data_IF_776787795034
#
_entry.id   IF_776787795034
#
_cell.length_a   1.000
_cell.length_b   1.000
_cell.length_c   1.000
_cell.angle_alpha   90.00
_cell.angle_beta   90.00
_cell.angle_gamma   90.00
#
_symmetry.space_group_name_H-M   'P 1'
#
loop_
_entity.id
_entity.type
_entity.pdbx_description
1 polymer ?
#
# COMPACT_ATOMS: atom_id res chain seq x y z
N UNK A 1 -12.32 2.84 -0.42
CA UNK A 1 -11.75 2.43 0.35
C UNK A 1 -12.32 1.28 1.58
N UNK A 2 -13.52 1.66 2.53
CA UNK A 2 -14.24 0.95 3.04
C UNK A 2 -14.77 0.03 2.92
N UNK A 3 -15.06 -0.24 1.65
CA UNK A 3 -15.66 -1.35 1.29
C UNK A 3 -15.21 -2.28 0.81
N UNK A 4 -13.80 -2.41 0.37
CA UNK A 4 -12.39 -3.01 0.10
C UNK A 4 -11.70 -3.26 1.22
N UNK A 5 -11.50 -2.86 2.39
CA UNK A 5 -11.24 -3.02 3.60
C UNK A 5 -12.20 -4.24 4.10
N UNK A 6 -13.53 -4.39 4.03
CA UNK A 6 -14.71 -4.44 4.58
C UNK A 6 -14.66 -5.82 3.68
N UNK A 7 -14.43 -6.13 2.66
CA UNK A 7 -14.26 -7.18 1.63
C UNK A 7 -13.05 -7.80 2.02
N UNK A 8 -11.89 -7.36 2.95
CA UNK A 8 -10.64 -8.00 2.76
C UNK A 8 -10.03 -8.01 1.65
N UNK A 9 -9.89 -6.93 1.01
CA UNK A 9 -9.26 -6.67 -0.49
C UNK A 9 -8.09 -5.24 -0.06
N UNK A 10 -7.16 -5.34 -1.18
CA UNK A 10 -6.19 -3.80 -0.77
C UNK A 10 -7.00 -3.18 -0.85
N UNK A 11 -6.16 -1.91 0.23
CA UNK A 11 -6.90 -0.60 -0.16
C UNK A 11 -6.49 0.12 -1.40
N UNK A 12 -5.33 0.01 -1.62
CA UNK A 12 -4.89 1.09 -2.69
C UNK A 12 -4.94 -0.27 -4.07
N UNK A 13 -4.66 0.43 -5.27
CA UNK A 13 -3.85 -0.40 -6.05
C UNK A 13 -2.32 -0.14 -6.37
N UNK A 14 -1.59 0.00 -5.24
CA UNK A 14 -0.15 0.19 -5.64
C UNK A 14 0.65 -0.11 -6.23
N UNK A 15 0.01 -1.81 -5.89
CA UNK A 15 1.03 -2.92 -6.78
C UNK A 15 0.81 -2.70 -8.28
N UNK A 16 -0.21 -2.08 -8.90
CA UNK A 16 -0.57 -1.72 -10.09
C UNK A 16 0.35 -0.72 -10.75
N UNK A 17 -0.04 0.72 -9.96
CA UNK A 17 0.75 1.66 -10.22
C UNK A 17 2.47 1.58 -9.93
N UNK A 18 3.00 0.51 -8.95
CA UNK A 18 4.16 0.27 -9.60
C UNK A 18 4.83 -0.40 -10.72
N UNK A 19 3.63 -1.68 -10.91
CA UNK A 19 3.90 -2.25 -12.35
C UNK A 19 3.86 -1.43 -13.65
N UNK A 20 2.91 -0.13 -13.63
CA UNK A 20 2.92 0.68 -14.66
C UNK A 20 4.08 1.58 -14.78
N UNK A 21 4.51 1.94 -13.06
CA UNK A 21 6.01 2.98 -13.36
C UNK A 21 7.16 2.14 -13.75
N UNK A 22 7.29 0.81 -13.71
CA UNK A 22 8.52 -0.30 -13.73
C UNK A 22 8.40 -0.20 -15.39
N UNK A 23 7.00 -0.31 -16.00
CA UNK A 23 6.62 -0.79 -17.26
C UNK A 23 6.80 0.56 -17.84
N UNK A 24 6.63 1.55 -17.38
CA UNK A 24 6.68 2.97 -18.65
C UNK A 24 8.07 3.01 -18.06
N UNK A 25 9.29 3.13 -17.15
CA UNK A 25 10.27 3.02 -17.18
C UNK A 25 11.29 2.53 -18.10
N UNK A 26 10.70 1.18 -18.02
CA UNK A 26 11.51 0.28 -19.38
C UNK A 26 11.21 0.60 -20.38
N UNK A 27 10.38 1.12 -20.84
CA UNK A 27 9.76 1.24 -22.48
C UNK A 27 9.86 2.65 -23.23
N UNK A 28 9.97 3.79 -22.06
CA UNK A 28 9.94 5.27 -22.03
C UNK A 28 11.39 5.56 -22.97
N UNK A 29 11.56 5.15 -23.87
CA UNK A 29 12.66 5.67 -25.11
C UNK A 29 12.58 6.25 -26.07
N UNK A 30 12.57 7.40 -26.59
CA UNK A 30 12.54 8.04 -27.95
C UNK A 30 12.17 7.19 -29.08
N UNK A 31 12.47 6.36 -29.41
CA UNK A 31 12.19 4.90 -30.12
C UNK A 31 12.99 3.73 -29.68
N UNK A 32 11.35 2.89 -29.14
CA UNK A 32 11.30 1.62 -28.40
C UNK A 32 11.18 0.82 -29.58
N UNK A 33 12.35 0.34 -30.03
CA UNK A 33 12.06 -1.57 -30.39
C UNK A 33 11.27 -2.01 -30.07
N UNK A 34 10.18 -2.61 -30.87
CA UNK A 34 9.82 -3.95 -30.83
C UNK A 34 10.20 -4.73 -30.02
N UNK A 35 11.46 -5.12 -30.18
CA UNK A 35 11.97 -5.92 -29.39
C UNK A 35 12.39 -5.37 -28.50
N UNK A 36 12.72 -4.58 -27.60
CA UNK A 36 12.91 -3.71 -26.61
C UNK A 36 11.58 -4.07 -25.79
N UNK A 37 10.10 -3.87 -26.49
CA UNK A 37 8.88 -4.48 -25.75
C UNK A 37 8.81 -5.66 -25.29
N UNK A 38 9.12 -6.51 -26.39
CA UNK A 38 9.07 -7.86 -25.83
C UNK A 38 10.14 -8.58 -24.80
N UNK A 39 10.95 -8.17 -24.76
CA UNK A 39 12.23 -8.34 -24.10
C UNK A 39 11.42 -7.90 -22.75
N UNK A 40 10.73 -6.91 -22.19
CA UNK A 40 9.85 -6.33 -20.91
C UNK A 40 9.11 -7.62 -20.86
N UNK A 41 8.47 -7.62 -21.66
CA UNK A 41 7.29 -8.64 -21.49
C UNK A 41 7.47 -10.15 -21.10
N UNK A 42 8.22 -10.54 -21.72
CA UNK A 42 8.88 -11.83 -20.98
C UNK A 42 9.36 -12.03 -19.83
N UNK A 43 10.36 -10.63 -19.43
CA UNK A 43 11.06 -10.71 -18.36
C UNK A 43 9.24 -10.45 -17.40
N UNK A 44 8.75 -9.53 -17.39
CA UNK A 44 7.59 -9.21 -16.55
C UNK A 44 6.27 -11.10 -16.55
N UNK A 45 6.37 -11.57 -17.29
CA UNK A 45 5.81 -13.12 -17.51
C UNK A 45 6.69 -14.30 -16.87
N UNK A 46 7.86 -14.14 -16.79
CA UNK A 46 8.72 -15.18 -15.86
C UNK A 46 8.91 -14.66 -14.45
N UNK A 47 8.79 -12.99 -14.12
CA UNK A 47 8.61 -13.10 -12.62
C UNK A 47 7.10 -13.23 -12.12
N UNK A 48 6.07 -13.38 -13.05
CA UNK A 48 4.82 -13.99 -12.43
C UNK A 48 4.94 -15.57 -12.64
N UNK A 49 5.80 -16.12 -13.11
CA UNK A 49 5.47 -17.11 -12.94
C UNK A 49 6.24 -17.71 -12.02
N UNK A 50 7.28 -17.27 -12.05
CA UNK A 50 7.74 -17.23 -10.65
C UNK A 50 6.99 -16.83 -9.37
N UNK A 51 6.24 -16.16 -9.16
CA UNK A 51 5.59 -15.49 -8.17
C UNK A 51 4.45 -16.63 -8.07
N UNK A 52 3.67 -17.30 -9.19
CA UNK A 52 2.42 -18.28 -8.77
C UNK A 52 3.04 -19.63 -8.23
N UNK A 53 4.44 -19.93 -8.75
CA UNK A 53 5.33 -20.92 -8.41
C UNK A 53 5.95 -21.37 -6.86
N UNK A 54 5.87 -20.12 -6.58
CA UNK A 54 5.96 -19.46 -4.89
C UNK A 54 4.46 -20.05 -3.77
N UNK A 55 3.33 -19.30 -4.23
CA UNK A 55 2.13 -19.78 -3.65
C UNK A 55 2.11 -21.11 -4.08
N UNK A 56 1.93 -21.72 -5.12
CA UNK A 56 2.05 -23.29 -5.37
C UNK A 56 2.56 -24.12 -4.12
N UNK A 57 3.91 -23.66 -3.53
CA UNK A 57 4.27 -24.35 -2.59
C UNK A 57 3.64 -23.88 -1.55
N UNK A 58 2.78 -22.94 -1.42
CA UNK A 58 2.36 -22.44 -0.55
C UNK A 58 3.45 -20.92 0.29
N UNK A 59 3.62 -20.47 0.08
CA UNK A 59 4.76 -19.24 0.13
C UNK A 59 3.95 -18.02 0.60
N UNK A 60 3.29 -17.43 1.20
CA UNK A 60 3.00 -16.32 1.93
C UNK A 60 3.15 -14.89 1.51
N UNK A 61 2.97 -13.82 0.81
CA UNK A 61 4.04 -12.76 0.29
C UNK A 61 4.34 -12.06 2.25
N UNK A 62 5.56 -11.78 2.16
CA UNK A 62 6.24 -10.84 2.55
C UNK A 62 5.35 -9.16 2.96
N UNK A 63 4.59 -9.34 3.82
CA UNK A 63 4.29 -7.84 4.37
C UNK A 63 5.22 -7.87 5.80
N UNK A 64 5.10 -6.63 5.55
CA UNK A 64 6.21 -5.98 6.85
C UNK A 64 5.10 -6.00 7.88
N UNK A 65 5.64 -6.31 9.05
CA UNK A 65 4.69 -6.69 10.52
C UNK A 65 3.95 -5.25 10.67
N UNK A 66 4.90 -4.29 10.74
CA UNK A 66 4.13 -2.60 10.44
C UNK A 66 2.94 -2.74 9.55
N UNK A 67 2.98 -3.02 8.33
CA UNK A 67 1.74 -2.81 7.84
C UNK A 67 0.68 -3.82 7.52
N UNK A 68 0.56 -5.31 7.95
CA UNK A 68 0.06 -5.97 8.68
C UNK A 68 -0.71 -5.64 9.83
N UNK A 69 -0.35 -4.84 11.28
CA UNK A 69 -0.67 -4.58 11.98
C UNK A 69 -1.91 -2.77 12.06
N UNK A 70 -0.98 -2.60 10.74
CA UNK A 70 -1.91 -1.23 10.53
C UNK A 70 -3.54 -1.69 9.64
N UNK A 71 -3.05 -2.82 8.85
CA UNK A 71 -4.17 -3.71 8.52
C UNK A 71 -5.48 -3.96 8.96
N UNK A 72 -4.93 -4.58 10.07
CA UNK A 72 -5.87 -5.23 10.94
C UNK A 72 -6.85 -3.95 12.18
N UNK A 73 -5.82 -3.04 12.48
CA UNK A 73 -6.31 -1.93 13.55
C UNK A 73 -7.54 -1.73 12.75
N UNK A 74 -6.99 -0.69 10.58
CA UNK A 74 -8.50 -0.48 10.09
C UNK A 74 -9.25 -1.44 9.97
N UNK A 75 -9.52 -2.80 9.61
CA UNK A 75 -10.18 -3.46 9.66
C UNK A 75 -11.03 -3.48 10.74
N UNK A 76 -10.60 -3.82 12.30
CA UNK A 76 -11.58 -3.82 13.10
C UNK A 76 -12.35 -2.22 13.05
N UNK A 77 -11.79 -1.03 12.92
CA UNK A 77 -12.68 0.37 12.77
C UNK A 77 -13.64 0.21 12.08
N UNK A 78 -13.50 -0.67 11.06
CA UNK A 78 -14.59 -0.52 9.20
C UNK A 78 -15.65 -1.32 9.70
N UNK A 79 -14.94 -2.86 10.35
CA UNK A 79 -16.16 -4.19 10.61
C UNK A 79 -16.78 -3.38 12.04
N UNK A 80 -16.22 -2.61 13.63
CA UNK A 80 -17.13 -1.68 13.91
C UNK A 80 -17.60 -0.68 14.34
N UNK A 81 -17.86 -0.45 12.82
CA UNK A 81 -18.39 1.13 12.19
C UNK A 81 -19.95 1.82 12.85
N UNK A 82 -20.78 0.46 12.75
CA UNK A 82 -22.32 0.89 13.02
C UNK A 82 -21.83 1.20 14.50
N UNK A 83 -21.29 0.77 15.70
CA UNK A 83 -21.11 0.78 16.72
C UNK A 83 -20.52 1.84 17.37
N UNK A 84 -20.07 2.74 16.48
CA UNK A 84 -19.06 3.74 16.83
C UNK A 84 -20.00 5.26 16.41
N UNK A 85 -19.63 6.24 17.62
CA UNK A 85 -19.76 7.92 17.07
C UNK A 85 -19.06 8.67 16.13
N UNK A 86 -19.49 8.75 15.33
CA UNK A 86 -18.69 9.40 14.01
C UNK A 86 -17.50 10.14 14.33
N UNK A 87 -17.26 10.52 15.22
CA UNK A 87 -16.07 11.83 15.60
C UNK A 87 -14.77 10.56 15.62
N UNK A 88 -15.39 9.74 16.69
CA UNK A 88 -14.70 8.73 17.32
C UNK A 88 -14.01 7.71 16.50
N UNK A 89 -14.81 7.26 15.49
CA UNK A 89 -14.28 6.28 14.21
C UNK A 89 -13.45 7.33 13.43
N UNK A 90 -13.64 8.55 12.95
CA UNK A 90 -12.98 9.79 12.23
C UNK A 90 -11.72 9.58 12.93
N UNK A 91 -11.62 9.85 13.85
CA UNK A 91 -10.16 10.01 14.75
C UNK A 91 -9.41 8.68 14.66
N UNK A 92 -9.78 7.67 14.93
CA UNK A 92 -9.50 6.23 14.97
C UNK A 92 -8.93 5.98 13.05
N UNK A 93 -9.52 6.25 12.60
CA UNK A 93 -8.78 6.01 11.37
C UNK A 93 -7.43 6.97 11.20
N UNK A 94 -7.83 8.35 11.56
CA UNK A 94 -6.71 9.42 11.06
C UNK A 94 -5.30 8.79 11.93
N UNK A 95 -5.64 8.14 12.91
CA UNK A 95 -4.35 8.00 13.77
C UNK A 95 -3.62 6.71 12.85
N UNK A 96 -4.38 5.68 11.88
CA UNK A 96 -3.47 5.10 11.52
C UNK A 96 -2.98 5.19 9.75
N UNK A 97 -3.38 6.82 9.75
CA UNK A 97 -3.29 7.17 8.56
C UNK A 97 -1.82 8.18 8.82
N UNK A 98 -1.21 8.23 10.05
CA UNK A 98 -0.26 9.04 10.65
C UNK A 98 -0.49 10.29 10.00
N UNK A 99 -2.13 11.02 9.91
CA UNK A 99 -2.58 12.23 9.55
C UNK A 99 -1.99 13.28 11.09
N UNK A 100 -1.69 12.80 11.85
CA UNK A 100 -1.73 13.39 13.08
C UNK A 100 -0.07 13.65 13.74
N UNK A 101 0.56 12.96 13.10
CA UNK A 101 2.08 12.72 13.57
C UNK A 101 2.61 14.20 12.97
N UNK A 102 2.47 14.12 11.94
CA UNK A 102 3.42 14.95 11.42
C UNK A 102 3.75 17.07 11.95
N UNK A 103 1.93 17.13 12.33
CA UNK A 103 2.23 18.61 12.65
C UNK A 103 2.00 18.46 14.45
N UNK A 104 2.29 17.55 14.85
CA UNK A 104 1.98 17.67 16.45
C UNK A 104 3.70 17.36 17.15
N UNK A 105 4.35 16.40 16.41
CA UNK A 105 6.01 16.84 16.72
C UNK A 105 6.75 18.18 15.99
N UNK A 106 6.42 18.34 15.06
CA UNK A 106 7.10 19.93 14.77
C UNK A 106 6.30 20.36 15.60
N UNK A 107 5.59 20.72 16.21
CA UNK A 107 4.91 21.59 17.62
C UNK A 107 5.64 21.47 19.01
N UNK A 108 5.68 20.10 18.73
CA UNK A 108 6.35 20.07 20.15
C UNK A 108 7.86 20.33 20.39
N UNK A 109 8.47 19.78 19.27
CA UNK A 109 9.96 20.59 18.92
C UNK A 109 10.67 21.56 19.10
N UNK A 110 9.76 22.86 18.16
CA UNK A 110 9.96 23.94 17.93
C UNK A 110 9.24 24.41 19.44
N UNK A 111 8.27 24.47 20.17
CA UNK A 111 8.39 24.36 21.62
C UNK A 111 9.37 24.27 22.33
N UNK A 112 10.16 23.25 22.30
CA UNK A 112 10.96 22.73 23.32
C UNK A 112 12.35 23.50 22.82
N UNK A 113 13.03 24.18 22.16
CA UNK A 113 13.77 24.61 21.30
C UNK A 113 13.41 26.37 21.88
N UNK A 114 12.16 26.56 21.77
CA UNK A 114 12.36 28.20 22.38
C UNK A 114 12.12 27.84 24.10
N UNK A 115 12.67 27.33 24.89
CA UNK A 115 12.81 27.44 26.31
C UNK A 115 13.94 26.44 26.41
#
# INVERSE_FOLDING_TARGET
>A
MFTRVRSRLLRTNNSVEGWHNDFKSGITCSHTSFVKLLMHLQREQSLQEATLARWETGEVPRTSKHSESRNFRILRLVEDYENRENLTYLRGMAHNFDFYYEHYTYFISTLHALY
#
